data_IF_994925458369
#
_entry.id   IF_994925458369
#
_cell.length_a   1.000
_cell.length_b   1.000
_cell.length_c   1.000
_cell.angle_alpha   90.00
_cell.angle_beta   90.00
_cell.angle_gamma   90.00
#
_symmetry.space_group_name_H-M   'P 1'
#
loop_
_entity.id
_entity.type
_entity.pdbx_description
1 polymer ?
#
# COMPACT_ATOMS: atom_id res chain seq x y z
N UNK A 1 -7.82 -10.67 -5.46
CA UNK A 1 -8.79 -9.58 -6.69
C UNK A 1 -9.62 -9.04 -5.64
N UNK A 2 -9.50 -7.59 -6.39
CA UNK A 2 -10.38 -6.58 -5.88
C UNK A 2 -11.73 -7.27 -6.37
N UNK A 3 -12.87 -7.50 -5.51
CA UNK A 3 -14.39 -7.72 -5.73
C UNK A 3 -14.83 -6.29 -6.08
N UNK A 4 -14.75 -5.88 -7.08
CA UNK A 4 -15.54 -4.49 -7.15
C UNK A 4 -16.75 -3.64 -6.87
N UNK A 5 -17.72 -4.21 -6.20
CA UNK A 5 -18.67 -4.30 -5.63
C UNK A 5 -18.43 -3.84 -3.87
N UNK A 6 -17.67 -4.67 -3.52
CA UNK A 6 -17.45 -4.44 -1.84
C UNK A 6 -16.64 -3.76 -1.40
N UNK A 7 -15.28 -3.40 -2.24
CA UNK A 7 -14.54 -2.45 -1.78
C UNK A 7 -15.29 -0.93 -2.15
N UNK A 8 -15.51 -0.92 -3.14
CA UNK A 8 -16.96 0.58 -3.25
C UNK A 8 -17.43 1.00 -1.99
N UNK A 9 -18.36 -0.10 -1.89
CA UNK A 9 -19.14 -0.12 -0.52
C UNK A 9 -18.48 0.26 0.70
N UNK A 10 -16.95 -0.32 1.03
CA UNK A 10 -16.41 0.55 2.14
C UNK A 10 -15.63 1.33 2.17
N UNK A 11 -15.41 1.99 1.28
CA UNK A 11 -14.81 3.22 0.53
C UNK A 11 -15.93 4.76 0.79
N UNK A 12 -17.33 4.18 0.10
CA UNK A 12 -18.10 5.42 0.28
C UNK A 12 -18.63 5.44 1.91
N UNK A 13 -18.56 4.16 2.77
CA UNK A 13 -18.70 4.22 4.41
C UNK A 13 -17.47 4.94 5.04
N UNK A 14 -16.22 4.90 4.21
CA UNK A 14 -15.41 5.78 4.96
C UNK A 14 -15.39 7.18 4.76
N UNK A 15 -16.05 7.50 3.51
CA UNK A 15 -16.34 9.06 3.11
C UNK A 15 -17.25 9.45 3.91
N UNK A 16 -18.64 8.66 4.34
CA UNK A 16 -20.02 9.38 4.62
C UNK A 16 -19.67 9.45 6.62
N UNK A 17 -18.87 7.99 6.89
CA UNK A 17 -17.66 8.23 8.36
C UNK A 17 -17.07 10.10 8.61
N UNK A 18 -16.53 10.08 7.55
CA UNK A 18 -15.15 11.19 7.35
C UNK A 18 -16.50 12.54 7.53
N UNK A 19 -17.12 12.62 6.48
CA UNK A 19 -18.56 13.58 6.26
C UNK A 19 -19.16 13.79 7.78
N UNK A 20 -19.49 12.92 8.29
CA UNK A 20 -20.15 12.82 9.40
C UNK A 20 -19.19 13.41 10.68
N UNK A 21 -18.27 12.95 10.90
CA UNK A 21 -17.15 13.48 11.57
C UNK A 21 -17.25 15.38 11.86
N UNK A 22 -17.05 15.44 10.08
CA UNK A 22 -17.18 17.17 9.73
C UNK A 22 -18.47 17.69 9.96
N UNK A 23 -19.76 17.03 10.63
CA UNK A 23 -20.60 17.64 10.37
C UNK A 23 -21.20 18.93 11.35
N UNK A 24 -20.47 19.05 12.60
CA UNK A 24 -20.70 20.66 12.83
C UNK A 24 -20.43 21.48 12.07
N UNK A 25 -19.60 21.47 11.07
CA UNK A 25 -18.78 22.64 9.56
C UNK A 25 -19.42 22.72 8.60
N UNK A 26 -21.20 21.39 8.57
CA UNK A 26 -21.72 21.91 7.48
C UNK A 26 -23.01 22.06 7.54
N UNK A 27 -24.10 22.79 6.63
CA UNK A 27 -24.82 22.91 6.48
C UNK A 27 -25.98 21.61 6.14
N UNK A 28 -26.65 21.98 7.45
CA UNK A 28 -27.75 20.99 7.05
C UNK A 28 -29.03 21.10 6.05
N UNK A 29 -28.90 20.05 5.90
CA UNK A 29 -30.30 20.65 4.11
C UNK A 29 -31.07 19.12 4.80
N UNK A 30 -32.62 19.88 4.34
CA UNK A 30 -33.69 18.62 4.58
C UNK A 30 -34.53 18.59 3.22
N UNK A 31 -34.39 17.21 3.46
CA UNK A 31 -35.26 16.32 2.20
C UNK A 31 -36.69 17.16 2.22
N UNK A 32 -37.54 16.26 1.04
CA UNK A 32 -39.12 16.85 0.80
C UNK A 32 -39.41 16.23 1.88
N UNK A 33 -39.25 15.02 2.49
CA UNK A 33 -40.00 14.11 3.37
C UNK A 33 -40.02 14.69 5.15
N UNK A 34 -38.95 15.85 5.01
CA UNK A 34 -38.56 16.26 6.76
C UNK A 34 -37.12 15.80 6.93
N UNK A 35 -36.39 14.90 6.42
CA UNK A 35 -35.56 14.70 7.15
C UNK A 35 -34.28 15.07 6.65
N UNK A 36 -33.46 15.23 7.94
CA UNK A 36 -32.26 16.02 7.74
C UNK A 36 -31.01 15.50 6.81
N UNK A 37 -30.16 16.02 6.34
CA UNK A 37 -29.08 15.30 6.20
C UNK A 37 -27.80 16.38 5.77
N UNK A 38 -26.39 16.11 5.54
CA UNK A 38 -25.13 16.45 5.15
C UNK A 38 -25.25 16.08 3.96
N UNK A 39 -24.59 16.69 3.36
CA UNK A 39 -23.81 16.48 2.00
C UNK A 39 -22.08 16.24 2.21
N UNK A 40 -21.36 15.10 1.64
CA UNK A 40 -20.33 14.56 1.34
C UNK A 40 -19.36 16.03 0.67
N UNK A 41 -18.02 16.51 1.10
CA UNK A 41 -17.42 17.24 0.42
C UNK A 41 -16.01 16.57 -0.27
N UNK A 42 -15.94 17.38 -1.15
CA UNK A 42 -14.05 16.90 -1.94
C UNK A 42 -13.41 16.54 -0.93
N UNK A 43 -13.10 17.27 -0.28
CA UNK A 43 -12.40 17.16 1.04
C UNK A 43 -12.40 15.82 1.89
N UNK A 44 -13.85 15.53 1.75
CA UNK A 44 -13.90 14.27 2.47
C UNK A 44 -13.13 13.13 1.98
N UNK A 45 -13.55 13.18 0.59
CA UNK A 45 -12.93 11.97 -0.72
C UNK A 45 -11.16 12.39 -0.27
N UNK A 46 -10.56 13.19 -0.04
CA UNK A 46 -8.84 13.55 0.46
C UNK A 46 -8.78 13.25 1.30
N UNK A 47 -9.76 13.26 2.41
CA UNK A 47 -9.25 12.00 3.33
C UNK A 47 -9.27 10.76 3.42
N UNK A 48 -10.71 10.24 2.64
CA UNK A 48 -10.74 8.66 2.39
C UNK A 48 -9.59 8.54 1.89
N UNK A 49 -8.71 8.88 0.58
CA UNK A 49 -8.09 8.17 -0.01
C UNK A 49 -6.90 8.52 0.46
N UNK A 50 -6.32 9.63 1.88
CA UNK A 50 -5.36 9.01 2.56
C UNK A 50 -5.29 7.92 3.46
N UNK A 51 -5.90 8.04 3.99
CA UNK A 51 -6.72 6.76 5.12
C UNK A 51 -6.42 5.74 4.22
N UNK A 52 -7.18 5.39 3.22
CA UNK A 52 -7.47 4.12 2.28
C UNK A 52 -6.27 3.50 1.87
N UNK A 53 -5.16 4.41 1.60
CA UNK A 53 -3.94 4.38 0.89
C UNK A 53 -3.01 3.48 1.52
N UNK A 54 -3.03 2.73 2.72
CA UNK A 54 -2.06 2.27 3.61
C UNK A 54 -2.80 0.62 3.74
N UNK A 55 -4.18 1.20 3.99
CA UNK A 55 -4.89 -0.74 3.75
C UNK A 55 -5.17 -0.72 2.01
N UNK A 56 -5.34 -0.33 0.71
CA UNK A 56 -5.05 -0.72 -0.14
C UNK A 56 -3.90 -0.91 -1.10
N UNK A 57 -2.68 -0.49 -0.08
CA UNK A 57 -1.34 -1.05 -0.64
C UNK A 57 -0.93 -2.31 0.15
N UNK A 58 -1.46 -2.30 1.55
CA UNK A 58 -1.16 -3.69 1.93
C UNK A 58 -1.90 -4.91 1.43
N UNK A 59 -3.22 -4.42 0.80
CA UNK A 59 -3.93 -5.37 0.07
C UNK A 59 -3.86 -5.79 -1.18
N UNK A 60 -2.89 -4.73 -1.58
CA UNK A 60 -2.31 -4.83 -3.42
C UNK A 60 -1.04 -5.47 -3.15
N UNK A 61 -0.17 -5.48 -1.88
CA UNK A 61 1.19 -5.75 -1.67
C UNK A 61 0.69 -7.53 -1.82
N UNK A 62 1.05 -8.50 -2.72
CA UNK A 62 1.43 -10.14 -2.54
C UNK A 62 1.79 -10.86 -1.55
N UNK A 63 3.14 -9.73 -0.93
CA UNK A 63 4.16 -10.26 0.66
C UNK A 63 3.25 -10.30 1.43
N UNK A 64 3.42 -11.24 2.61
CA UNK A 64 2.60 -10.61 3.90
C UNK A 64 3.93 -9.50 4.54
N UNK A 65 3.04 -8.61 5.48
CA UNK A 65 3.82 -7.66 6.07
C UNK A 65 5.03 -7.68 6.52
N UNK A 66 6.02 -8.86 7.20
CA UNK A 66 6.53 -9.71 7.60
C UNK A 66 7.78 -9.60 6.91
N UNK A 67 7.14 -10.29 5.54
CA UNK A 67 8.35 -10.82 4.36
C UNK A 67 8.66 -9.31 3.32
N UNK A 68 7.37 -8.60 3.38
CA UNK A 68 7.72 -7.08 2.81
C UNK A 68 8.95 -6.40 3.83
N UNK A 69 8.59 -6.64 5.18
CA UNK A 69 9.50 -5.59 5.87
C UNK A 69 10.89 -6.31 5.85
N UNK A 70 11.10 -7.60 5.75
CA UNK A 70 12.39 -8.34 5.75
C UNK A 70 12.94 -8.03 4.20
N UNK A 71 12.18 -7.79 3.41
CA UNK A 71 12.74 -7.72 1.95
C UNK A 71 13.35 -6.15 1.47
N UNK A 72 12.66 -5.32 1.75
CA UNK A 72 13.15 -3.82 2.19
C UNK A 72 14.22 -3.84 2.90
N UNK A 73 14.21 -4.31 4.26
CA UNK A 73 15.74 -3.96 4.81
C UNK A 73 16.61 -4.86 3.84
N UNK A 74 16.63 -6.20 3.35
CA UNK A 74 17.49 -6.83 2.84
C UNK A 74 18.12 -6.16 1.77
N UNK A 75 16.98 -4.89 0.89
CA UNK A 75 17.73 -4.31 -0.03
C UNK A 75 18.56 -3.10 1.04
N UNK A 76 18.07 -2.45 1.80
CA UNK A 76 19.08 -1.42 2.18
C UNK A 76 20.33 -2.14 2.78
N UNK A 77 20.62 -3.14 3.30
CA UNK A 77 21.49 -3.95 3.78
C UNK A 77 22.60 -4.32 2.35
N UNK A 78 22.09 -4.74 1.22
CA UNK A 78 22.76 -4.87 0.17
C UNK A 78 23.17 -3.30 -0.62
N UNK A 79 22.10 -2.59 -0.74
CA UNK A 79 22.47 -1.11 -1.30
C UNK A 79 23.54 -0.62 -0.17
N UNK A 80 23.85 -0.31 0.86
CA UNK A 80 24.76 0.32 1.51
C UNK A 80 26.24 -0.57 1.65
N UNK A 81 26.31 -1.88 0.43
CA UNK A 81 27.10 -2.52 0.38
C UNK A 81 27.91 -2.30 -1.34
N UNK A 82 27.14 -1.56 -1.63
CA UNK A 82 27.05 -1.13 -3.15
C UNK A 82 27.58 -2.49 -3.99
N UNK A 83 26.29 -3.73 -3.46
CA UNK A 83 26.57 -4.51 -4.28
C UNK A 83 24.95 -5.02 -5.00
N UNK A 84 24.83 -6.48 -5.89
CA UNK A 84 23.29 -6.67 -5.93
C UNK A 84 23.31 -8.01 -5.24
N UNK A 85 24.41 -8.92 -4.88
CA UNK A 85 24.32 -10.32 -4.31
C UNK A 85 24.94 -9.99 -2.86
N UNK A 86 24.18 -10.99 -2.50
CA UNK A 86 24.57 -11.25 -0.65
C UNK A 86 24.19 -12.80 -0.38
N UNK A 87 25.34 -13.18 0.63
CA UNK A 87 25.18 -14.15 0.99
C UNK A 87 24.77 -14.82 2.19
N UNK A 88 23.51 -15.89 2.50
CA UNK A 88 22.48 -16.03 3.51
C UNK A 88 23.22 -16.02 4.72
N UNK A 89 24.21 -16.45 5.23
CA UNK A 89 25.15 -16.75 6.51
C UNK A 89 25.11 -15.11 6.95
N UNK A 90 25.70 -14.39 6.23
CA UNK A 90 26.33 -12.96 6.52
C UNK A 90 24.91 -12.10 6.74
N UNK A 91 23.92 -11.88 5.89
CA UNK A 91 22.67 -11.52 6.19
C UNK A 91 21.98 -11.80 7.42
N UNK A 92 21.90 -13.91 7.95
CA UNK A 92 21.43 -14.07 9.01
C UNK A 92 22.05 -13.50 10.24
N UNK A 93 23.50 -13.26 10.20
CA UNK A 93 24.61 -12.49 11.42
C UNK A 93 23.77 -11.29 11.80
N UNK A 94 24.07 -10.86 10.57
CA UNK A 94 23.22 -8.93 10.56
C UNK A 94 22.13 -8.67 11.10
N UNK A 95 20.87 -9.25 10.33
CA UNK A 95 19.54 -9.19 10.88
C UNK A 95 19.33 -10.33 12.57
N UNK A 96 20.54 -11.09 13.02
CA UNK A 96 20.08 -11.90 14.02
C UNK A 96 19.18 -12.97 14.09
N UNK A 97 18.50 -13.50 12.82
CA UNK A 97 17.68 -14.15 12.57
C UNK A 97 17.76 -15.84 13.19
N UNK A 98 17.06 -16.36 13.25
CA UNK A 98 16.82 -17.81 13.84
C UNK A 98 17.19 -18.29 12.23
N UNK A 99 18.26 -19.23 11.58
CA UNK A 99 18.24 -19.78 10.68
C UNK A 99 17.20 -20.44 9.88
N UNK A 100 16.11 -20.92 10.53
CA UNK A 100 15.01 -21.81 9.25
C UNK A 100 14.16 -20.54 9.22
N UNK A 101 13.86 -19.39 9.86
CA UNK A 101 13.18 -18.31 9.61
C UNK A 101 13.87 -17.63 8.14
N UNK A 102 15.26 -17.47 8.51
CA UNK A 102 15.75 -16.83 7.29
C UNK A 102 15.76 -17.41 5.94
N UNK A 103 15.61 -19.22 6.12
CA UNK A 103 15.68 -19.64 4.91
C UNK A 103 14.47 -19.85 4.51
N UNK A 104 13.52 -19.78 4.90
CA UNK A 104 11.43 -19.66 4.77
C UNK A 104 11.79 -18.56 3.90
N UNK A 105 12.33 -17.39 4.88
CA UNK A 105 12.20 -15.60 4.06
C UNK A 105 12.31 -15.89 2.72
N UNK A 106 14.14 -16.51 2.31
CA UNK A 106 15.09 -16.69 1.18
C UNK A 106 13.87 -17.48 0.19
N UNK A 107 13.77 -18.64 0.92
CA UNK A 107 12.33 -19.83 -0.10
C UNK A 107 11.62 -18.66 -0.95
N UNK A 108 10.63 -17.94 -0.13
CA UNK A 108 9.00 -17.39 0.14
C UNK A 108 9.76 -15.96 -1.54
N UNK A 109 10.56 -15.41 -1.02
CA UNK A 109 11.39 -14.30 -2.07
C UNK A 109 11.60 -14.84 -3.19
N UNK A 110 12.44 -16.14 -3.22
CA UNK A 110 12.73 -16.96 -4.61
C UNK A 110 11.46 -17.62 -5.42
N UNK A 111 10.23 -17.92 -4.79
CA UNK A 111 9.10 -18.73 -5.10
C UNK A 111 8.18 -16.74 -6.05
N UNK A 112 8.23 -15.34 -5.63
CA UNK A 112 7.97 -14.83 -6.12
C UNK A 112 8.80 -14.09 -7.03
N UNK A 113 10.20 -14.69 -7.20
CA UNK A 113 10.99 -14.51 -8.24
C UNK A 113 11.50 -12.78 -7.81
N UNK A 114 11.64 -12.35 -6.35
CA UNK A 114 12.35 -11.14 -5.90
C UNK A 114 13.83 -11.63 -6.46
N UNK A 115 14.24 -12.24 -5.74
CA UNK A 115 15.46 -13.05 -5.48
C UNK A 115 15.98 -14.34 -6.09
N UNK A 116 17.05 -14.56 -6.96
CA UNK A 116 17.13 -15.55 -7.81
C UNK A 116 18.68 -16.21 -6.67
N UNK A 117 19.22 -17.12 -6.90
CA UNK A 117 19.97 -17.88 -5.95
C UNK A 117 21.62 -17.81 -7.10
N UNK A 118 22.11 -17.59 -7.18
CA UNK A 118 23.29 -16.77 -7.71
C UNK A 118 24.43 -17.78 -7.78
N UNK A 119 25.06 -18.39 -6.44
CA UNK A 119 25.98 -19.34 -6.42
C UNK A 119 25.81 -20.04 -5.55
N UNK A 120 27.61 -20.59 -4.60
CA UNK A 120 27.75 -21.18 -3.61
C UNK A 120 27.23 -22.33 -3.21
N UNK A 121 27.70 -23.15 -2.28
CA UNK A 121 27.65 -24.49 -1.89
C UNK A 121 27.23 -24.62 -0.40
N UNK A 122 26.37 -25.85 0.72
CA UNK A 122 25.90 -25.39 1.53
C UNK A 122 27.13 -25.78 2.73
N UNK A 123 28.70 -26.13 2.60
CA UNK A 123 29.50 -25.70 3.22
C UNK A 123 29.71 -24.20 3.33
N UNK A 124 30.23 -23.10 2.59
CA UNK A 124 30.46 -21.99 2.92
C UNK A 124 28.87 -21.16 2.93
N UNK A 125 28.23 -21.63 2.10
CA UNK A 125 27.06 -20.29 2.36
C UNK A 125 26.42 -20.41 0.67
N UNK A 126 25.00 -19.98 0.91
CA UNK A 126 24.16 -20.05 -0.60
C UNK A 126 24.34 -18.14 -0.79
N UNK A 127 24.74 -18.17 -2.20
CA UNK A 127 24.86 -16.45 -2.90
C UNK A 127 23.39 -16.00 -3.83
N UNK A 128 22.96 -15.48 -2.89
CA UNK A 128 21.40 -14.49 -3.92
C UNK A 128 22.18 -13.00 -4.27
N UNK A 129 20.96 -13.12 -5.76
CA UNK A 129 20.99 -11.86 -6.16
C UNK A 129 19.73 -11.26 -5.86
N UNK A 130 19.38 -9.83 -6.02
CA UNK A 130 18.28 -9.16 -5.47
C UNK A 130 17.68 -9.21 -6.83
N UNK A 131 17.07 -9.21 -7.80
CA UNK A 131 15.95 -9.48 -9.39
C UNK A 131 15.10 -8.12 -9.76
N UNK A 132 14.55 -7.91 -8.29
CA UNK A 132 13.45 -6.70 -8.36
C UNK A 132 13.83 -6.06 -7.11
N UNK A 133 14.08 -4.45 -7.63
CA UNK A 133 14.29 -2.93 -6.54
C UNK A 133 12.98 -3.12 -6.24
N UNK A 134 12.20 -2.09 -7.13
CA UNK A 134 11.41 -1.02 -7.19
C UNK A 134 10.06 -1.90 -6.95
N UNK A 135 9.85 -2.94 -6.86
CA UNK A 135 8.06 -3.79 -6.52
C UNK A 135 7.65 -2.56 -5.69
N UNK A 136 7.86 -2.49 -4.77
CA UNK A 136 7.13 -1.72 -3.67
C UNK A 136 7.14 -0.21 -4.30
N UNK A 137 8.12 0.70 -5.34
CA UNK A 137 7.82 1.63 -5.49
C UNK A 137 6.93 1.43 -6.16
N UNK A 138 6.46 0.52 -7.26
CA UNK A 138 5.83 0.49 -8.36
C UNK A 138 4.38 0.53 -7.91
N UNK A 139 4.07 -0.20 -6.47
CA UNK A 139 3.20 -0.73 -5.88
C UNK A 139 2.55 0.96 -5.12
N UNK A 140 3.74 1.73 -5.07
CA UNK A 140 2.52 3.01 -4.26
C UNK A 140 2.76 4.23 -5.56
N UNK A 141 3.41 3.57 -6.37
CA UNK A 141 3.09 4.64 -7.58
C UNK A 141 1.71 4.43 -8.12
N UNK A 142 1.43 2.97 -8.07
CA UNK A 142 -0.43 2.56 -8.37
C UNK A 142 -1.38 3.31 -7.18
N UNK A 143 -0.84 3.60 -6.18
CA UNK A 143 -1.78 4.71 -5.61
C UNK A 143 -1.80 6.19 -5.97
N UNK A 144 -0.74 6.66 -6.29
CA UNK A 144 -0.43 8.16 -6.66
C UNK A 144 -1.84 8.22 -7.66
N UNK A 145 -2.75 7.31 -8.63
CA UNK A 145 -4.18 7.32 -9.29
C UNK A 145 -5.10 7.92 -8.49
N UNK A 146 -5.33 7.94 -7.20
CA UNK A 146 -5.90 8.01 -6.19
C UNK A 146 -5.74 9.79 -6.23
N UNK A 147 -4.70 10.24 -6.23
CA UNK A 147 -4.59 11.51 -5.88
C UNK A 147 -4.56 12.07 -7.43
N UNK A 148 -4.01 11.37 -8.20
CA UNK A 148 -4.41 12.20 -9.60
C UNK A 148 -6.15 12.62 -10.11
N UNK A 149 -7.15 11.18 -9.46
CA UNK A 149 -8.27 11.31 -9.99
C UNK A 149 -9.01 12.21 -8.81
N UNK A 150 -8.78 12.31 -7.90
CA UNK A 150 -9.22 13.51 -7.05
C UNK A 150 -9.12 14.88 -7.43
N UNK A 151 -7.49 15.30 -8.16
CA UNK A 151 -7.46 16.51 -8.60
C UNK A 151 -8.22 16.64 -10.31
N UNK A 152 -8.29 16.06 -10.52
CA UNK A 152 -9.28 15.66 -12.04
C UNK A 152 -10.65 15.95 -11.63
N UNK A 153 -11.39 15.47 -10.57
CA UNK A 153 -13.21 15.77 -10.13
C UNK A 153 -12.64 16.64 -8.81
N UNK A 154 -11.43 17.38 -8.36
CA UNK A 154 -11.70 18.83 -8.04
C UNK A 154 -11.69 19.67 -8.72
N UNK A 155 -11.17 19.24 -10.37
CA UNK A 155 -11.07 20.69 -11.65
C UNK A 155 -12.44 20.33 -11.92
N UNK A 156 -12.99 19.63 -12.22
CA UNK A 156 -14.32 19.23 -13.02
C UNK A 156 -15.50 20.03 -11.85
N UNK A 157 -15.10 19.35 -10.97
CA UNK A 157 -16.62 19.70 -9.80
C UNK A 157 -16.22 21.14 -8.83
N UNK A 158 -14.61 21.67 -8.30
CA UNK A 158 -14.83 23.21 -8.08
C UNK A 158 -15.02 23.66 -8.59
N UNK A 159 -15.28 24.32 -10.06
CA UNK A 159 -16.05 25.27 -10.59
C UNK A 159 -17.53 25.07 -10.44
N UNK A 160 -18.04 25.39 -8.84
CA UNK A 160 -18.99 25.68 -8.46
C UNK A 160 -20.20 24.72 -8.64
N UNK A 161 -20.56 23.82 -8.52
CA UNK A 161 -21.97 22.28 -8.26
C UNK A 161 -21.32 21.63 -6.98
N UNK A 162 -22.11 21.60 -5.67
CA UNK A 162 -22.04 20.75 -5.58
C UNK A 162 -22.07 19.10 -6.13
N UNK A 163 -20.94 18.48 -5.51
CA UNK A 163 -21.14 16.90 -6.24
C UNK A 163 -21.88 15.79 -5.09
N UNK A 164 -21.97 15.67 -5.99
CA UNK A 164 -22.86 13.93 -5.72
C UNK A 164 -23.88 14.12 -4.54
N UNK A 165 -25.05 14.27 -5.31
CA UNK A 165 -26.75 13.28 -4.82
C UNK A 165 -26.80 11.71 -5.29
N UNK A 166 -27.06 11.22 -4.04
CA UNK A 166 -26.76 9.73 -3.72
C UNK A 166 -28.52 9.39 -3.80
#
# INVERSE_FOLDING_TARGET
>A
MFKKNRTNKHYLTLIRAIAFWNQKQRTVKQAPDGTRYIEADIEDVRWANHLAREALLRKSDELNPQLRSFFEKLKEAVEQKDTITFYARQIQREFRLYPMKMNRHLRELTNWGLIKRSGGNYKTSYEYEIVIWDDYNKLKKGMDILDETYEKIKERYGKGQPAIQA
#
